data_IF_657073026564
#
_entry.id   IF_657073026564
#
_cell.length_a   1.000
_cell.length_b   1.000
_cell.length_c   1.000
_cell.angle_alpha   90.00
_cell.angle_beta   90.00
_cell.angle_gamma   90.00
#
_symmetry.space_group_name_H-M   'P 1'
#
loop_
_entity.id
_entity.type
_entity.pdbx_description
1 polymer ?
#
# COMPACT_ATOMS: atom_id res chain seq x y z
N UNK A 1 24.77 54.32 26.63
CA UNK A 1 23.53 53.50 27.26
C UNK A 1 23.24 53.16 25.78
N UNK A 2 23.58 53.16 24.31
CA UNK A 2 23.00 52.72 23.27
C UNK A 2 23.68 51.61 22.03
N UNK A 3 23.79 50.50 22.61
CA UNK A 3 24.96 49.65 21.31
C UNK A 3 24.10 47.93 21.72
N UNK A 4 23.09 48.08 22.92
CA UNK A 4 23.02 46.92 23.20
C UNK A 4 21.28 45.98 22.43
N UNK A 5 20.82 47.04 21.54
CA UNK A 5 19.47 46.43 20.62
C UNK A 5 19.44 46.29 19.72
N UNK A 6 20.85 45.65 18.77
CA UNK A 6 20.92 45.17 17.79
C UNK A 6 21.05 43.83 17.39
N UNK A 7 21.18 42.63 18.65
CA UNK A 7 21.39 41.54 18.67
C UNK A 7 20.40 40.63 18.76
N UNK A 8 19.44 40.91 19.52
CA UNK A 8 18.16 40.44 19.82
C UNK A 8 17.21 40.60 18.86
N UNK A 9 16.97 41.24 17.49
CA UNK A 9 16.06 41.48 16.56
C UNK A 9 16.78 40.31 15.66
N UNK A 10 18.18 40.46 15.21
CA UNK A 10 18.50 39.47 14.13
C UNK A 10 18.71 37.55 14.18
N UNK A 11 18.40 37.86 15.55
CA UNK A 11 18.20 35.89 15.85
C UNK A 11 16.56 35.44 15.71
N UNK A 12 15.99 36.98 16.23
CA UNK A 12 14.35 36.55 15.82
C UNK A 12 13.80 36.12 14.60
N UNK A 13 14.85 37.10 13.48
CA UNK A 13 14.11 37.03 12.23
C UNK A 13 14.76 35.51 11.74
N UNK A 14 15.88 35.65 12.23
CA UNK A 14 15.82 34.03 11.36
C UNK A 14 15.30 32.89 11.71
N UNK A 15 15.01 32.90 13.04
CA UNK A 15 14.03 31.44 13.22
C UNK A 15 12.73 31.57 12.56
N UNK A 16 12.55 32.67 12.01
CA UNK A 16 10.86 33.14 11.26
C UNK A 16 11.37 32.68 9.60
N UNK A 17 12.48 32.99 9.58
CA UNK A 17 12.49 32.45 7.59
C UNK A 17 13.05 30.85 7.79
N UNK A 18 13.31 29.92 9.00
CA UNK A 18 13.11 27.98 8.46
C UNK A 18 11.53 27.69 9.03
N UNK A 19 10.71 28.48 9.08
CA UNK A 19 9.57 27.76 9.53
C UNK A 19 8.84 28.12 8.19
N UNK A 20 9.34 28.95 7.05
CA UNK A 20 8.61 28.59 6.24
C UNK A 20 9.14 28.52 5.06
N UNK A 21 9.89 27.04 5.06
CA UNK A 21 10.56 26.49 4.60
C UNK A 21 9.93 25.02 3.83
N UNK A 22 9.03 24.64 4.58
CA UNK A 22 8.63 23.52 3.99
C UNK A 22 6.75 23.78 3.63
N UNK A 23 6.32 23.01 2.19
CA UNK A 23 4.84 23.46 1.63
C UNK A 23 4.11 23.11 2.56
N UNK A 24 2.80 23.39 2.16
CA UNK A 24 1.50 22.98 3.23
C UNK A 24 1.39 21.72 3.05
N UNK A 25 0.81 21.01 4.36
CA UNK A 25 0.81 19.91 4.05
C UNK A 25 -0.24 19.41 3.72
N UNK A 26 -0.23 18.28 2.73
CA UNK A 26 -1.19 17.70 1.41
C UNK A 26 -2.33 17.10 2.83
N UNK A 27 -3.66 17.93 2.54
CA UNK A 27 -4.51 17.08 3.53
C UNK A 27 -4.95 15.83 3.28
N UNK A 28 -5.00 14.56 4.08
CA UNK A 28 -5.68 13.49 3.52
C UNK A 28 -6.95 12.76 4.50
N UNK A 29 -7.73 12.24 3.47
CA UNK A 29 -8.52 11.20 4.17
C UNK A 29 -8.60 10.19 4.19
N UNK A 30 -8.74 9.64 5.72
CA UNK A 30 -8.53 8.14 5.79
C UNK A 30 -10.22 7.31 5.74
N UNK A 31 -9.81 6.11 5.06
CA UNK A 31 -10.96 5.68 4.62
C UNK A 31 -10.21 4.04 5.46
N UNK A 32 -11.12 3.09 6.33
CA UNK A 32 -10.91 1.97 6.08
C UNK A 32 -11.88 1.11 5.11
N UNK A 33 -10.94 0.66 4.88
CA UNK A 33 -10.93 -0.21 3.60
C UNK A 33 -11.81 -2.31 4.27
N UNK A 34 -10.92 -2.77 5.17
CA UNK A 34 -11.06 -4.03 5.56
C UNK A 34 -10.06 -3.91 7.49
N UNK A 35 -11.50 -3.97 8.14
CA UNK A 35 -10.11 -4.13 9.26
C UNK A 35 -9.42 -5.36 9.68
N UNK A 36 -9.50 -6.46 8.56
CA UNK A 36 -9.28 -7.94 8.44
C UNK A 36 -7.52 -7.76 8.77
N UNK A 37 -7.24 -8.84 8.70
CA UNK A 37 -5.02 -9.10 9.07
C UNK A 37 -4.80 -8.63 7.69
N UNK A 38 -3.47 -8.03 8.18
CA UNK A 38 -2.35 -7.60 6.81
C UNK A 38 -1.69 -6.85 7.19
N UNK A 39 -0.14 -7.54 6.25
CA UNK A 39 1.15 -7.99 6.74
C UNK A 39 1.36 -6.69 5.60
N UNK A 40 1.26 -6.90 4.89
CA UNK A 40 1.55 -5.89 3.05
C UNK A 40 0.56 -5.42 2.22
N UNK A 41 0.87 -4.85 1.63
CA UNK A 41 -0.18 -4.07 0.64
C UNK A 41 0.91 -3.56 -0.84
N UNK A 42 -0.18 -4.21 -1.72
CA UNK A 42 0.07 -4.19 -3.07
C UNK A 42 -0.85 -3.43 -3.98
N UNK A 43 -0.59 -2.72 -5.05
CA UNK A 43 -1.59 -2.17 -5.70
C UNK A 43 -1.49 -1.81 -7.67
N UNK A 44 -2.57 -2.69 -7.77
CA UNK A 44 -2.29 -2.65 -9.88
C UNK A 44 -3.98 -2.98 -9.84
N UNK A 45 -3.84 -2.08 -11.44
CA UNK A 45 -5.05 -2.54 -11.86
C UNK A 45 -5.63 -3.89 -12.20
N UNK A 46 -6.07 -4.47 -11.44
CA UNK A 46 -6.47 -6.23 -11.74
C UNK A 46 -7.27 -6.85 -12.44
N UNK A 47 -8.22 -6.14 -12.58
CA UNK A 47 -9.34 -6.34 -13.27
C UNK A 47 -9.68 -5.68 -14.53
N UNK A 48 -8.47 -4.66 -14.72
CA UNK A 48 -8.22 -3.86 -16.13
C UNK A 48 -9.04 -2.95 -16.51
N UNK A 49 -9.70 -2.48 -15.36
CA UNK A 49 -11.01 -1.37 -16.04
C UNK A 49 -10.35 0.07 -15.86
N UNK A 50 -8.86 0.65 -15.88
CA UNK A 50 -7.86 2.18 -15.73
C UNK A 50 -8.16 2.54 -14.27
N UNK A 51 -8.59 1.70 -13.43
CA UNK A 51 -8.88 1.83 -11.79
C UNK A 51 -7.82 1.35 -11.04
N UNK A 52 -6.83 1.60 -10.02
CA UNK A 52 -6.04 0.97 -9.05
C UNK A 52 -6.51 -0.02 -8.29
N UNK A 53 -6.39 -1.32 -7.84
CA UNK A 53 -7.40 -1.83 -7.22
C UNK A 53 -6.27 -2.58 -5.64
N UNK A 54 -6.28 -2.98 -5.18
CA UNK A 54 -5.37 -3.15 -3.38
C UNK A 54 -5.33 -4.52 -3.11
N UNK A 55 -4.49 -5.06 -3.25
CA UNK A 55 -4.30 -6.45 -2.45
C UNK A 55 -4.08 -6.33 -0.75
N UNK A 56 -4.15 -6.82 -0.05
CA UNK A 56 -3.93 -6.90 1.39
C UNK A 56 -4.84 -8.35 1.61
N UNK A 57 -3.86 -9.16 2.45
CA UNK A 57 -4.04 -10.47 2.97
C UNK A 57 -4.90 -11.23 2.49
N UNK A 58 -5.96 -11.85 2.73
CA UNK A 58 -6.05 -12.93 1.59
C UNK A 58 -7.26 -12.66 0.38
N UNK A 59 -7.28 -11.13 0.49
CA UNK A 59 -8.62 -10.54 -0.78
C UNK A 59 -7.54 -9.03 -1.64
N UNK A 60 -8.23 -8.84 -2.86
CA UNK A 60 -8.20 -7.92 -3.24
C UNK A 60 -9.70 -7.04 -3.18
N UNK A 61 -9.52 -5.56 -3.37
CA UNK A 61 -10.67 -4.34 -2.84
C UNK A 61 -10.36 -4.11 -4.86
N UNK A 62 -11.62 -4.07 -5.25
CA UNK A 62 -11.70 -2.99 -6.47
C UNK A 62 -12.42 -1.52 -6.44
N UNK A 63 -11.24 -0.85 -7.08
CA UNK A 63 -11.25 0.42 -6.69
C UNK A 63 -12.40 1.35 -8.03
N UNK A 64 -12.70 1.90 -7.33
CA UNK A 64 -12.58 3.37 -6.07
C UNK A 64 -13.71 2.86 -4.88
N UNK A 65 -14.63 2.05 -5.12
CA UNK A 65 -15.26 1.38 -4.01
C UNK A 65 -15.10 0.42 -3.22
N UNK A 66 -13.84 0.05 -3.07
CA UNK A 66 -13.35 -1.17 -2.76
C UNK A 66 -14.07 -2.08 -2.40
N UNK A 67 -14.75 -2.79 -3.42
CA UNK A 67 -15.32 -4.42 -3.38
C UNK A 67 -13.95 -5.25 -3.06
N UNK A 68 -14.82 -5.73 -2.03
CA UNK A 68 -13.55 -7.21 -1.42
C UNK A 68 -13.93 -8.35 -2.19
N UNK A 69 -13.16 -9.04 -3.04
CA UNK A 69 -12.74 -10.14 -3.39
C UNK A 69 -11.58 -11.11 -2.88
N UNK A 70 -12.60 -12.14 -2.84
CA UNK A 70 -10.98 -13.20 -2.51
C UNK A 70 -10.53 -13.50 -3.09
N UNK A 71 -9.00 -13.82 -2.43
CA UNK A 71 -7.29 -14.08 -3.64
C UNK A 71 -6.87 -15.25 -3.18
N UNK A 72 -7.14 -15.94 -1.92
CA UNK A 72 -6.10 -17.13 -1.62
C UNK A 72 -6.64 -17.26 -0.04
N UNK A 73 -5.84 -18.06 0.41
CA UNK A 73 -6.18 -18.58 2.25
C UNK A 73 -4.53 -18.50 2.46
N UNK A 74 -4.44 -17.86 3.59
CA UNK A 74 -3.24 -17.56 4.35
C UNK A 74 -3.30 -18.23 5.64
N UNK A 75 -2.22 -18.88 6.21
CA UNK A 75 -2.65 -19.35 7.40
C UNK A 75 -1.88 -18.28 8.88
N UNK A 76 -2.28 -18.20 9.90
CA UNK A 76 -2.40 -17.86 10.93
C UNK A 76 -1.59 -18.17 12.01
N UNK A 77 -0.83 -17.27 12.18
CA UNK A 77 0.79 -18.25 13.40
C UNK A 77 0.97 -17.05 14.08
N UNK A 78 1.28 -16.93 15.80
CA UNK A 78 1.78 -16.08 16.49
C UNK A 78 0.99 -14.81 16.77
N UNK A 79 -0.36 -14.50 15.84
CA UNK A 79 -0.82 -12.93 15.68
C UNK A 79 -0.53 -12.77 14.51
N UNK A 80 0.60 -13.33 13.77
CA UNK A 80 0.82 -13.01 12.24
C UNK A 80 -0.21 -13.41 11.18
N UNK A 81 -0.41 -12.96 9.98
CA UNK A 81 -1.10 -13.68 8.74
C UNK A 81 -0.19 -13.98 8.10
N UNK A 82 0.35 -15.36 7.48
CA UNK A 82 1.82 -15.76 6.78
C UNK A 82 1.96 -14.92 5.22
N UNK A 83 2.30 -13.56 5.23
CA UNK A 83 2.51 -13.17 3.94
C UNK A 83 3.24 -12.23 4.44
N UNK A 84 4.53 -11.90 4.14
CA UNK A 84 5.47 -10.33 4.46
C UNK A 84 5.79 -9.66 3.29
N UNK A 85 5.47 -10.05 1.64
CA UNK A 85 5.62 -9.33 0.75
C UNK A 85 4.62 -9.73 -0.43
N UNK A 86 3.56 -9.28 -1.14
CA UNK A 86 2.99 -9.33 -1.75
C UNK A 86 4.34 -8.35 -3.26
N UNK A 87 3.99 -8.93 -4.47
CA UNK A 87 4.61 -8.31 -5.83
C UNK A 87 3.54 -8.75 -6.48
N UNK A 88 3.18 -7.64 -7.53
CA UNK A 88 2.22 -7.74 -8.67
C UNK A 88 3.41 -7.44 -10.12
N UNK A 89 3.56 -8.57 -10.95
CA UNK A 89 3.83 -8.66 -12.28
C UNK A 89 2.74 -9.30 -13.26
N UNK A 90 2.97 -9.51 -14.72
CA UNK A 90 2.67 -11.00 -15.47
C UNK A 90 3.35 -11.61 -15.36
N UNK A 91 3.01 -12.76 -15.23
CA UNK A 91 3.74 -13.69 -14.79
C UNK A 91 4.56 -14.95 -15.53
N UNK A 92 3.05 -14.99 -16.69
CA UNK A 92 3.00 -15.77 -17.70
C UNK A 92 2.95 -15.30 -19.16
N UNK A 93 2.65 -13.99 -19.53
CA UNK A 93 2.70 -13.10 -20.22
C UNK A 93 1.30 -12.89 -21.01
N UNK A 94 0.18 -13.03 -20.35
CA UNK A 94 -1.25 -13.64 -20.41
C UNK A 94 -1.65 -11.79 -21.02
N UNK A 95 -0.66 -10.87 -20.52
CA UNK A 95 -1.19 -9.72 -20.09
C UNK A 95 -2.12 -8.95 -18.76
N UNK A 96 -2.21 -10.08 -18.11
CA UNK A 96 -3.13 -9.53 -16.84
C UNK A 96 -1.82 -9.83 -15.62
N UNK A 97 -2.18 -8.86 -14.08
CA UNK A 97 -1.22 -8.70 -13.31
C UNK A 97 -1.81 -10.10 -12.28
N UNK A 98 -0.53 -10.79 -12.33
CA UNK A 98 -0.94 -12.03 -11.07
C UNK A 98 -0.22 -11.27 -9.80
N UNK A 99 -0.37 -12.16 -8.83
CA UNK A 99 0.05 -11.85 -7.65
C UNK A 99 1.17 -12.81 -7.14
N UNK A 100 2.21 -12.31 -6.55
CA UNK A 100 3.45 -13.77 -5.83
C UNK A 100 3.11 -12.91 -4.33
N UNK A 101 3.36 -14.00 -4.01
CA UNK A 101 3.41 -14.03 -1.94
C UNK A 101 4.55 -14.77 -1.92
N UNK A 102 5.06 -14.16 -0.74
CA UNK A 102 6.09 -14.23 -0.30
C UNK A 102 5.87 -14.48 1.75
N UNK A 103 5.96 -15.89 1.67
CA UNK A 103 5.56 -16.83 3.15
C UNK A 103 7.28 -16.71 4.27
N UNK A 104 6.83 -16.39 5.01
CA UNK A 104 8.25 -16.52 6.08
C UNK A 104 7.83 -18.35 7.07
N UNK A 105 6.37 -18.20 7.62
CA UNK A 105 6.44 -19.23 7.96
C UNK A 105 6.25 -20.68 7.24
N UNK A 106 5.72 -20.26 6.17
CA UNK A 106 5.95 -21.70 5.32
C UNK A 106 6.98 -21.85 4.51
N UNK A 107 8.11 -20.78 4.30
CA UNK A 107 8.70 -20.75 3.78
C UNK A 107 9.02 -21.37 1.49
N UNK A 108 8.05 -20.47 1.80
CA UNK A 108 7.34 -20.61 0.26
C UNK A 108 7.17 -19.39 -0.63
N UNK A 109 7.26 -19.23 -2.06
CA UNK A 109 7.21 -18.13 -2.45
C UNK A 109 5.60 -18.83 -3.25
N UNK A 110 4.92 -18.06 -3.56
CA UNK A 110 3.28 -18.59 -4.52
C UNK A 110 3.25 -18.04 -5.43
N UNK A 111 3.01 -17.99 -6.65
CA UNK A 111 2.42 -17.44 -7.69
C UNK A 111 1.09 -17.84 -7.73
N UNK A 112 0.12 -16.51 -7.56
CA UNK A 112 -1.51 -16.49 -7.81
C UNK A 112 -1.44 -16.32 -9.52
N UNK A 113 -2.16 -17.03 -10.63
CA UNK A 113 -2.89 -16.59 -11.20
C UNK A 113 -3.80 -15.80 -11.47
N UNK A 114 -3.89 -14.60 -12.16
CA UNK A 114 -5.30 -14.18 -11.85
C UNK A 114 -6.19 -14.49 -13.74
N UNK A 115 -7.40 -15.00 -13.56
CA UNK A 115 -8.28 -15.73 -14.04
C UNK A 115 -8.49 -14.99 -15.19
N UNK A 116 -8.39 -13.62 -15.22
CA UNK A 116 -8.49 -12.95 -16.46
C UNK A 116 -10.22 -12.46 -16.88
N UNK A 117 -10.19 -12.26 -18.20
CA UNK A 117 -11.70 -11.77 -18.51
C UNK A 117 -12.86 -12.96 -18.36
N UNK A 118 -12.10 -14.03 -18.13
CA UNK A 118 -13.02 -15.29 -17.66
C UNK A 118 -13.66 -14.86 -16.86
N UNK A 119 -12.82 -14.39 -15.51
CA UNK A 119 -12.98 -14.63 -14.34
C UNK A 119 -13.23 -15.89 -13.53
N UNK A 120 -13.12 -16.01 -11.67
CA UNK A 120 -13.43 -16.95 -11.21
C UNK A 120 -12.13 -16.99 -9.87
N UNK A 121 -11.97 -17.87 -9.62
CA UNK A 121 -10.81 -18.12 -8.41
C UNK A 121 -9.56 -18.26 -8.95
N UNK A 122 -8.70 -17.63 -8.76
CA UNK A 122 -7.43 -17.41 -8.25
C UNK A 122 -6.77 -19.01 -8.63
N UNK A 123 -5.28 -19.09 -9.15
CA UNK A 123 -4.83 -20.22 -9.32
C UNK A 123 -3.32 -20.36 -8.49
N UNK A 124 -3.22 -21.83 -7.86
CA UNK A 124 -2.11 -21.34 -7.73
C UNK A 124 -0.84 -22.38 -8.43
#
# INVERSE_FOLDING_TARGET
MKKLLCVFGMAALAAVAHAASRPADIAFRTTMIDPGYGETVAVADLNKDGKLDIVAGESWYEGPRWVKHPLRQIDYSSGYIDNFSDQIMDVDGDGWPDVIQCSYFAHNIVWLKNPGKVGGAWKV
#
